data_IF_909672592870
#
_entry.id   IF_909672592870
#
_cell.length_a   1.000
_cell.length_b   1.000
_cell.length_c   1.000
_cell.angle_alpha   90.00
_cell.angle_beta   90.00
_cell.angle_gamma   90.00
#
_symmetry.space_group_name_H-M   'P 1'
#
loop_
_entity.id
_entity.type
_entity.pdbx_description
1 polymer ?
#
# COMPACT_ATOMS: atom_id res chain seq x y z
N UNK A 1 -8.73 -15.92 -33.49
CA UNK A 1 -9.27 -16.18 -32.69
C UNK A 1 -8.11 -16.44 -31.26
N UNK A 2 -8.74 -15.49 -30.00
CA UNK A 2 -7.49 -15.17 -29.16
C UNK A 2 -8.90 -15.18 -27.98
N UNK A 3 -8.42 -16.11 -27.38
CA UNK A 3 -9.56 -16.58 -25.77
C UNK A 3 -9.08 -15.64 -24.78
N UNK A 4 -9.85 -14.93 -24.03
CA UNK A 4 -11.36 -15.12 -23.76
C UNK A 4 -11.76 -15.07 -21.83
N UNK A 5 -10.61 -15.06 -21.54
CA UNK A 5 -11.03 -15.50 -20.12
C UNK A 5 -9.88 -14.51 -18.88
N UNK A 6 -8.77 -14.40 -19.49
CA UNK A 6 -7.97 -13.82 -18.77
C UNK A 6 -7.83 -12.40 -18.72
N UNK A 7 -8.02 -12.01 -19.60
CA UNK A 7 -8.26 -10.35 -19.60
C UNK A 7 -8.99 -10.01 -18.32
N UNK A 8 -10.51 -10.68 -18.12
CA UNK A 8 -11.76 -10.16 -17.77
C UNK A 8 -11.13 -10.97 -15.41
N UNK A 9 -10.65 -11.80 -15.60
CA UNK A 9 -9.74 -12.22 -14.47
C UNK A 9 -9.19 -11.27 -13.98
N UNK A 10 -8.22 -11.30 -14.57
CA UNK A 10 -6.73 -9.93 -14.06
C UNK A 10 -6.56 -8.64 -14.19
N UNK A 11 -6.88 -8.49 -15.30
CA UNK A 11 -6.92 -7.19 -15.88
C UNK A 11 -7.82 -6.28 -15.09
N UNK A 12 -9.47 -6.48 -16.21
CA UNK A 12 -10.44 -6.33 -15.58
C UNK A 12 -10.43 -6.07 -13.99
N UNK A 13 -10.46 -6.88 -13.30
CA UNK A 13 -10.71 -7.08 -11.77
C UNK A 13 -9.62 -5.97 -10.99
N UNK A 14 -8.47 -5.70 -11.51
CA UNK A 14 -7.18 -4.73 -10.94
C UNK A 14 -7.54 -3.36 -11.37
N UNK A 15 -8.16 -3.41 -12.51
CA UNK A 15 -8.86 -1.81 -13.27
C UNK A 15 -10.13 -1.58 -12.93
N UNK A 16 -11.02 -2.61 -12.03
CA UNK A 16 -12.41 -2.16 -11.91
C UNK A 16 -12.53 -1.34 -10.49
N UNK A 17 -11.15 -1.07 -9.44
CA UNK A 17 -11.81 -0.19 -9.07
C UNK A 17 -11.43 1.44 -9.82
N UNK A 18 -10.52 1.36 -10.54
CA UNK A 18 -10.36 2.59 -10.85
C UNK A 18 -11.49 3.34 -12.13
N UNK A 19 -11.86 2.28 -12.70
CA UNK A 19 -13.15 1.59 -13.86
C UNK A 19 -14.14 2.76 -12.91
N UNK A 20 -15.05 1.56 -12.10
CA UNK A 20 -15.99 1.93 -11.10
C UNK A 20 -16.03 3.31 -10.63
N UNK A 21 -14.35 4.09 -10.13
CA UNK A 21 -13.87 4.98 -9.30
C UNK A 21 -14.47 6.16 -10.76
N UNK A 22 -14.04 6.40 -11.84
CA UNK A 22 -13.87 7.33 -12.83
C UNK A 22 -15.40 6.97 -13.64
N UNK A 23 -16.47 6.06 -13.37
CA UNK A 23 -17.66 6.29 -13.96
C UNK A 23 -18.49 6.20 -13.00
N UNK A 24 -18.21 6.64 -11.44
CA UNK A 24 -18.97 7.03 -10.76
C UNK A 24 -18.70 8.52 -10.15
N UNK A 25 -17.48 8.84 -10.53
CA UNK A 25 -17.08 10.70 -10.70
C UNK A 25 -17.59 11.28 -11.74
N UNK A 26 -18.05 10.15 -13.38
CA UNK A 26 -18.44 10.82 -14.37
C UNK A 26 -19.74 11.06 -14.41
N UNK A 27 -20.12 10.13 -13.18
CA UNK A 27 -21.87 10.09 -12.95
C UNK A 27 -22.30 11.42 -11.95
N UNK A 28 -21.47 11.52 -11.15
CA UNK A 28 -21.16 12.66 -10.41
C UNK A 28 -20.88 14.26 -10.68
N UNK A 29 -20.34 13.87 -11.89
CA UNK A 29 -20.53 15.10 -12.61
C UNK A 29 -21.47 15.91 -14.19
N UNK A 30 -21.90 14.51 -13.86
CA UNK A 30 -23.37 14.78 -15.22
C UNK A 30 -24.38 14.98 -14.29
N UNK A 31 -24.91 13.90 -12.84
CA UNK A 31 -25.92 14.65 -12.45
C UNK A 31 -26.49 16.22 -11.49
N UNK A 32 -25.60 16.62 -11.37
CA UNK A 32 -25.69 18.18 -11.06
C UNK A 32 -26.15 19.08 -12.00
N UNK A 33 -26.19 18.41 -13.20
CA UNK A 33 -26.25 19.61 -14.37
C UNK A 33 -27.81 19.91 -14.84
N UNK A 34 -28.87 18.94 -14.33
CA UNK A 34 -30.07 18.75 -14.63
C UNK A 34 -31.09 19.06 -13.43
N UNK A 35 -30.61 18.89 -11.73
CA UNK A 35 -31.55 19.53 -10.87
C UNK A 35 -31.63 20.24 -9.59
N UNK A 36 -32.69 21.19 -10.15
CA UNK A 36 -32.58 22.27 -9.32
C UNK A 36 -33.09 22.47 -7.85
N UNK A 37 -33.24 21.12 -7.26
CA UNK A 37 -34.12 21.03 -6.25
C UNK A 37 -33.47 20.84 -5.37
N UNK A 38 -32.18 20.07 -4.98
CA UNK A 38 -31.54 18.86 -3.90
C UNK A 38 -29.59 19.30 -3.58
N UNK A 39 -29.78 20.91 -3.70
CA UNK A 39 -28.39 21.04 -3.97
C UNK A 39 -27.33 20.82 -2.98
N UNK A 40 -27.50 20.79 -1.53
CA UNK A 40 -26.47 21.10 -0.55
C UNK A 40 -25.71 19.47 -0.28
N UNK A 41 -26.56 18.22 -0.14
CA UNK A 41 -26.03 17.20 0.45
C UNK A 41 -25.09 16.82 -0.68
N UNK A 42 -25.76 16.77 -1.91
CA UNK A 42 -24.98 16.12 -2.82
C UNK A 42 -23.71 16.64 -2.99
N UNK A 43 -23.98 18.35 -2.69
CA UNK A 43 -22.24 18.84 -3.54
C UNK A 43 -21.37 18.27 -1.91
N UNK A 44 -22.19 18.48 -0.51
CA UNK A 44 -20.73 18.04 0.25
C UNK A 44 -20.31 17.01 -0.07
N UNK A 45 -21.34 15.77 -0.84
CA UNK A 45 -20.78 13.86 -0.75
C UNK A 45 -19.43 14.59 -2.39
N UNK A 46 -19.61 15.44 -3.27
CA UNK A 46 -19.01 15.81 -4.08
C UNK A 46 -17.75 16.16 -3.63
N UNK A 47 -18.09 17.05 -3.19
CA UNK A 47 -16.73 17.88 -2.24
C UNK A 47 -15.72 17.09 -1.14
N UNK A 48 -16.59 16.04 -0.79
CA UNK A 48 -15.60 15.36 0.38
C UNK A 48 -14.92 14.26 -0.58
N UNK A 49 -15.48 13.55 -1.64
CA UNK A 49 -15.23 12.41 -2.86
C UNK A 49 -14.25 13.13 -2.90
N UNK A 50 -13.78 14.98 -3.57
CA UNK A 50 -12.83 15.54 -4.43
C UNK A 50 -11.72 15.70 -3.29
N UNK A 51 -11.99 16.11 -2.00
CA UNK A 51 -11.05 16.38 -1.29
C UNK A 51 -10.40 15.26 -0.70
N UNK A 52 -10.92 13.66 -0.49
CA UNK A 52 -10.20 12.71 -0.38
C UNK A 52 -9.98 12.02 -1.27
N UNK A 53 -9.72 11.94 -2.70
CA UNK A 53 -9.37 11.76 -3.73
C UNK A 53 -8.11 12.59 -3.95
N UNK A 54 -8.19 13.89 -3.85
CA UNK A 54 -6.80 14.61 -3.79
C UNK A 54 -6.17 14.51 -2.24
N UNK A 55 -5.98 14.20 -1.24
CA UNK A 55 -5.35 13.72 0.00
C UNK A 55 -5.01 12.21 -0.32
N UNK A 56 -5.67 11.23 -0.66
CA UNK A 56 -5.09 10.26 -1.39
C UNK A 56 -3.59 10.25 -2.27
N UNK A 57 -4.00 11.22 -3.39
CA UNK A 57 -3.33 11.30 -4.31
C UNK A 57 -1.95 12.36 -3.44
N UNK A 58 -2.41 12.66 -3.08
CA UNK A 58 -0.91 13.62 -2.26
C UNK A 58 -0.01 12.83 -1.42
N UNK A 59 -0.94 12.18 -0.49
CA UNK A 59 -0.10 10.90 0.04
C UNK A 59 0.73 9.94 -0.60
N UNK A 60 0.30 9.10 -1.75
CA UNK A 60 1.37 8.66 -2.86
C UNK A 60 2.12 9.01 -3.92
N UNK A 61 1.83 10.58 -4.14
CA UNK A 61 3.37 11.54 -4.44
C UNK A 61 4.35 11.47 -3.41
N UNK A 62 3.52 12.48 -2.34
CA UNK A 62 4.74 12.24 -1.31
C UNK A 62 5.39 11.04 -0.63
N UNK A 63 5.44 10.10 -0.80
CA UNK A 63 5.82 8.69 -0.26
C UNK A 63 7.26 8.43 -1.48
N UNK A 64 6.52 8.40 -3.10
CA UNK A 64 7.50 8.65 -4.21
C UNK A 64 8.54 9.32 -4.36
N UNK A 65 8.11 11.03 -4.09
CA UNK A 65 8.64 12.21 -4.07
C UNK A 65 9.80 12.26 -2.83
N UNK A 66 9.74 11.66 -1.63
CA UNK A 66 10.47 11.40 -0.44
C UNK A 66 11.67 10.25 -0.31
N UNK A 67 10.92 9.35 -0.77
CA UNK A 67 11.90 7.79 -0.65
C UNK A 67 13.00 7.76 -2.11
N UNK A 68 12.87 8.52 -3.38
CA UNK A 68 13.52 8.38 -4.34
C UNK A 68 14.63 9.03 -3.69
N UNK A 69 14.73 10.95 -3.52
CA UNK A 69 15.63 11.67 -2.96
C UNK A 69 16.31 11.35 -1.87
N UNK A 70 15.57 11.04 -0.84
CA UNK A 70 16.16 9.86 0.34
C UNK A 70 17.78 9.04 0.13
N UNK A 71 17.21 7.85 -0.91
CA UNK A 71 17.72 6.90 -0.87
C UNK A 71 19.05 7.70 -1.90
N UNK A 72 19.02 8.74 -2.61
CA UNK A 72 20.03 9.24 -3.43
C UNK A 72 20.98 9.91 -2.85
N UNK A 73 20.59 10.78 -1.66
CA UNK A 73 21.01 11.48 -0.95
C UNK A 73 21.70 10.55 -0.18
N UNK A 74 21.47 9.37 0.61
CA UNK A 74 21.94 8.48 1.30
C UNK A 74 23.02 7.98 0.79
N UNK A 75 22.56 7.25 -1.06
CA UNK A 75 23.90 6.68 -1.61
C UNK A 75 25.07 7.98 -2.03
N UNK A 76 25.12 9.12 -2.35
CA UNK A 76 25.70 9.90 -2.66
C UNK A 76 26.78 10.20 -1.06
N UNK A 77 26.13 10.12 0.09
CA UNK A 77 26.96 10.62 1.74
C UNK A 77 27.72 8.73 1.51
N UNK A 78 27.20 7.91 1.30
CA UNK A 78 27.92 6.66 1.82
C UNK A 78 28.39 6.33 0.97
N UNK A 79 28.60 6.99 -0.09
CA UNK A 79 29.73 6.64 -1.29
C UNK A 79 30.61 8.19 -1.33
N UNK A 80 30.34 8.66 -0.67
CA UNK A 80 31.52 9.89 -0.23
C UNK A 80 32.26 9.40 0.75
N UNK A 81 31.69 8.62 1.88
CA UNK A 81 32.27 8.46 3.21
C UNK A 81 32.97 6.76 2.43
N UNK A 82 32.75 6.25 1.64
CA UNK A 82 33.13 4.65 1.65
C UNK A 82 34.32 4.58 0.40
N UNK A 83 34.15 5.10 -0.62
CA UNK A 83 34.68 5.81 -2.01
C UNK A 83 35.81 6.75 -1.99
N UNK A 84 37.05 6.62 -1.01
CA UNK A 84 38.11 7.11 -1.55
C UNK A 84 38.26 7.58 -2.92
N UNK A 85 38.91 8.50 -3.17
CA UNK A 85 39.51 9.23 -4.58
C UNK A 85 40.40 7.76 -5.34
N UNK A 86 41.49 7.54 -4.55
CA UNK A 86 42.44 5.86 -5.04
C UNK A 86 41.29 4.59 -5.14
N UNK A 87 40.73 4.69 -4.72
CA UNK A 87 39.86 3.80 -4.26
C UNK A 87 38.88 3.56 -5.67
N UNK A 88 38.22 4.76 -6.13
CA UNK A 88 38.08 5.12 -7.17
C UNK A 88 38.91 4.89 -8.38
N UNK A 89 40.18 5.22 -8.60
CA UNK A 89 41.07 5.02 -9.32
C UNK A 89 41.62 3.35 -9.59
N UNK A 90 41.94 2.86 -8.77
CA UNK A 90 41.88 1.73 -8.49
C UNK A 90 40.60 0.85 -9.60
N UNK A 91 39.70 1.42 -9.54
CA UNK A 91 38.12 0.47 -10.02
C UNK A 91 37.80 1.25 -11.43
N UNK A 92 38.26 1.75 -11.68
CA UNK A 92 37.74 3.05 -12.71
C UNK A 92 38.94 2.92 -13.47
N UNK A 93 40.19 2.51 -13.22
CA UNK A 93 41.24 2.84 -14.61
C UNK A 93 41.71 4.28 -14.60
N UNK A 94 41.36 5.11 -14.00
CA UNK A 94 41.32 6.61 -14.43
C UNK A 94 40.75 7.49 -13.38
N UNK A 95 41.41 9.02 -13.01
CA UNK A 95 41.21 9.77 -12.23
C UNK A 95 39.31 9.84 -11.89
N UNK A 96 38.74 9.78 -11.38
CA UNK A 96 37.74 10.34 -10.88
C UNK A 96 37.15 11.66 -11.21
N UNK A 97 36.23 12.22 -12.88
CA UNK A 97 35.98 13.25 -13.28
C UNK A 97 34.87 13.80 -12.37
N UNK A 98 34.97 14.63 -11.44
CA UNK A 98 34.37 15.35 -11.03
C UNK A 98 33.19 16.30 -11.91
N UNK A 99 31.72 16.40 -11.04
CA UNK A 99 30.58 16.86 -11.89
C UNK A 99 30.83 18.60 -11.92
N UNK A 100 30.50 19.14 -12.98
CA UNK A 100 30.38 20.76 -13.12
C UNK A 100 29.29 21.11 -12.34
N UNK A 101 28.23 20.57 -11.80
CA UNK A 101 27.15 21.08 -10.72
C UNK A 101 27.84 20.77 -8.94
N UNK A 102 28.89 19.57 -8.93
CA UNK A 102 29.05 19.50 -7.32
C UNK A 102 30.27 19.19 -7.51
N UNK A 103 31.28 20.04 -7.38
CA UNK A 103 32.77 19.80 -7.73
C UNK A 103 33.68 18.48 -6.97
N UNK A 104 33.03 18.76 -5.84
CA UNK A 104 32.91 17.52 -4.54
C UNK A 104 33.13 16.15 -5.02
N UNK A 105 31.95 16.27 -6.19
CA UNK A 105 31.14 14.44 -6.56
C UNK A 105 31.52 14.26 -7.60
N UNK A 106 32.32 12.70 -7.68
CA UNK A 106 32.56 11.99 -8.83
C UNK A 106 31.15 12.22 -9.96
N UNK A 107 31.35 12.24 -11.16
CA UNK A 107 30.29 11.38 -12.20
C UNK A 107 29.93 10.23 -11.39
N UNK A 108 30.56 9.53 -12.13
CA UNK A 108 30.40 7.77 -11.60
C UNK A 108 29.53 7.66 -10.20
N UNK A 109 29.69 8.09 -9.25
CA UNK A 109 29.14 8.30 -8.12
C UNK A 109 27.41 9.17 -7.88
N UNK A 110 27.35 9.85 -8.78
CA UNK A 110 25.86 10.47 -9.15
C UNK A 110 25.39 9.39 -10.06
N UNK A 111 25.78 8.83 -11.23
CA UNK A 111 25.50 7.72 -12.02
C UNK A 111 25.06 6.47 -11.17
N UNK A 112 25.74 6.54 -10.34
CA UNK A 112 25.23 5.06 -9.70
C UNK A 112 24.45 5.11 -8.38
N UNK A 113 24.61 6.18 -7.50
CA UNK A 113 23.87 6.57 -6.87
C UNK A 113 22.19 6.94 -7.65
N UNK A 114 22.10 7.45 -8.49
CA UNK A 114 20.71 7.32 -8.96
C UNK A 114 20.31 6.22 -9.64
N UNK A 115 21.19 5.32 -10.15
CA UNK A 115 20.41 3.61 -10.38
C UNK A 115 20.08 3.30 -9.27
N UNK A 116 20.80 3.20 -7.85
CA UNK A 116 20.52 2.84 -6.82
C UNK A 116 19.02 3.42 -6.01
N UNK A 117 18.99 4.66 -5.94
CA UNK A 117 17.79 4.99 -5.92
C UNK A 117 16.44 5.07 -6.35
N UNK A 118 16.94 4.87 -7.64
CA UNK A 118 15.35 4.35 -8.97
C UNK A 118 15.37 2.91 -8.44
N UNK A 119 16.19 2.05 -8.69
CA UNK A 119 15.93 0.58 -8.59
C UNK A 119 15.51 0.55 -6.34
N UNK A 120 15.69 1.07 -5.85
CA UNK A 120 15.63 0.79 -4.40
C UNK A 120 14.13 1.83 -4.06
N UNK A 121 13.47 2.89 -4.93
CA UNK A 121 12.55 3.41 -4.65
C UNK A 121 11.34 2.30 -5.44
N UNK A 122 11.82 1.77 -6.28
CA UNK A 122 10.50 0.84 -7.44
C UNK A 122 10.92 -0.33 -6.06
N UNK A 123 11.88 -0.86 -5.34
CA UNK A 123 11.14 -2.37 -5.02
C UNK A 123 10.69 -1.94 -3.51
N UNK A 124 10.75 -0.69 -2.89
CA UNK A 124 10.08 0.03 -1.61
C UNK A 124 8.66 0.41 -2.21
N UNK A 125 8.27 0.45 -3.40
CA UNK A 125 7.06 1.16 -4.03
C UNK A 125 6.58 -0.45 -4.36
N UNK A 126 7.23 -1.42 -4.74
CA UNK A 126 6.37 -3.19 -5.60
C UNK A 126 6.11 -3.69 -4.02
N UNK A 127 6.82 -3.75 -2.96
CA UNK A 127 7.01 -4.55 -1.76
C UNK A 127 6.23 -3.91 -0.44
N UNK A 128 5.56 -2.35 -0.83
CA UNK A 128 4.44 -1.66 -0.20
C UNK A 128 3.01 -2.12 -0.70
N UNK A 129 2.76 -2.44 -1.87
CA UNK A 129 2.03 -2.54 -2.60
C UNK A 129 1.71 -4.23 -2.81
N UNK A 130 2.68 -4.47 -2.77
CA UNK A 130 2.39 -6.15 -1.90
C UNK A 130 2.06 -6.81 -0.59
N UNK A 131 1.66 -6.10 0.29
CA UNK A 131 2.33 -6.28 1.60
C UNK A 131 0.61 -6.91 1.61
N UNK A 132 0.89 -8.05 1.98
CA UNK A 132 -0.28 -9.02 2.00
C UNK A 132 0.03 -9.95 3.57
N UNK A 133 1.20 -9.40 4.39
CA UNK A 133 1.87 -9.79 5.50
C UNK A 133 1.11 -9.74 6.77
N UNK A 134 0.74 -8.10 6.32
CA UNK A 134 0.09 -7.58 7.10
C UNK A 134 -0.85 -8.04 7.98
N UNK A 135 -1.93 -8.39 6.32
CA UNK A 135 -2.92 -9.31 7.00
C UNK A 135 -3.02 -10.68 7.65
N UNK A 136 -2.07 -11.52 6.78
CA UNK A 136 -1.95 -12.65 7.52
C UNK A 136 -1.43 -12.25 9.45
N UNK A 137 -0.66 -11.53 9.86
CA UNK A 137 -0.07 -11.14 11.13
C UNK A 137 -1.34 -10.76 12.25
N UNK A 138 -2.44 -9.80 11.39
CA UNK A 138 -3.75 -9.36 12.49
C UNK A 138 -4.75 -10.07 11.96
N UNK A 139 -4.83 -10.67 11.33
CA UNK A 139 -6.30 -12.22 10.96
C UNK A 139 -6.10 -12.91 11.74
N UNK A 140 -4.83 -13.68 11.78
CA UNK A 140 -4.56 -15.02 12.58
C UNK A 140 -5.03 -14.69 14.33
N UNK A 141 -4.94 -13.88 15.14
CA UNK A 141 -5.53 -14.02 16.55
C UNK A 141 -7.09 -13.34 16.26
N UNK A 142 -7.74 -12.87 15.10
CA UNK A 142 -8.83 -12.48 15.34
C UNK A 142 -9.60 -14.01 15.35
N UNK A 143 -9.15 -15.01 14.24
CA UNK A 143 -10.02 -16.18 13.48
C UNK A 143 -9.66 -17.37 15.38
N UNK A 144 -8.83 -16.77 16.30
CA UNK A 144 -8.51 -17.77 17.06
C UNK A 144 -9.65 -17.41 18.29
N UNK A 145 -10.17 -16.13 18.57
CA UNK A 145 -10.71 -15.70 19.21
C UNK A 145 -12.26 -15.86 19.38
N UNK A 146 -12.76 -16.00 17.23
CA UNK A 146 -14.04 -16.54 17.28
C UNK A 146 -14.43 -17.81 17.78
N UNK A 147 -13.37 -18.71 17.89
CA UNK A 147 -13.56 -19.93 17.89
C UNK A 147 -13.55 -20.07 19.43
N UNK A 148 -13.40 -19.51 20.51
CA UNK A 148 -14.13 -19.33 21.47
C UNK A 148 -15.63 -19.81 22.30
N UNK A 149 -15.76 -18.63 21.24
CA UNK A 149 -17.30 -18.57 21.82
C UNK A 149 -18.39 -19.78 21.36
N UNK A 150 -18.00 -20.28 20.50
CA UNK A 150 -18.88 -22.19 20.00
C UNK A 150 -18.44 -22.83 21.49
N UNK A 151 -17.07 -23.24 21.50
CA UNK A 151 -16.74 -23.75 22.86
C UNK A 151 -17.12 -23.11 23.99
N UNK A 152 -17.21 -22.34 24.50
CA UNK A 152 -17.81 -22.26 26.12
C UNK A 152 -19.19 -22.38 25.95
N UNK A 153 -20.21 -22.05 24.69
CA UNK A 153 -21.62 -22.67 24.55
C UNK A 153 -22.15 -23.83 24.51
N UNK A 154 -21.03 -24.60 24.03
CA UNK A 154 -20.93 -25.65 24.07
C UNK A 154 -20.88 -26.30 25.73
N UNK A 155 -20.11 -25.86 26.17
CA UNK A 155 -19.86 -26.08 27.75
C UNK A 155 -20.99 -25.85 28.69
N UNK A 156 -21.44 -24.63 28.38
CA UNK A 156 -22.72 -24.53 29.13
C UNK A 156 -23.92 -24.83 28.98
N UNK A 157 -23.73 -25.22 28.14
CA UNK A 157 -25.51 -26.78 27.03
C UNK A 157 -25.14 -27.54 27.90
N UNK A 158 -23.94 -28.41 27.50
CA UNK A 158 -23.27 -29.42 28.61
C UNK A 158 -23.64 -29.54 30.23
N UNK A 159 -23.47 -28.56 30.74
CA UNK A 159 -23.43 -28.14 31.94
C UNK A 159 -25.30 -28.27 32.56
N UNK A 160 -25.60 -27.11 31.26
CA UNK A 160 -27.41 -27.24 31.70
C UNK A 160 -28.68 -28.06 31.46
N UNK A 161 -27.61 -29.44 30.66
CA UNK A 161 -28.21 -30.76 30.56
C UNK A 161 -28.26 -31.90 31.50
N UNK A 162 -26.80 -31.70 32.08
CA UNK A 162 -26.35 -32.20 33.09
C UNK A 162 -27.34 -31.90 34.60
N UNK A 163 -27.67 -30.52 35.01
CA UNK A 163 -28.34 -30.17 36.05
C UNK A 163 -29.76 -30.15 35.50
N UNK A 164 -30.14 -30.17 34.76
CA UNK A 164 -32.02 -30.59 34.32
C UNK A 164 -32.17 -32.17 34.31
N UNK A 165 -30.99 -32.90 34.30
CA UNK A 165 -30.86 -34.82 34.43
C UNK A 165 -30.49 -34.36 35.77
N UNK A 166 -30.41 -33.84 36.58
CA UNK A 166 -29.81 -34.30 37.95
C UNK A 166 -31.76 -33.75 39.02
N UNK A 167 -32.51 -32.65 38.36
CA UNK A 167 -33.25 -32.20 38.86
C UNK A 167 -34.66 -33.63 38.87
N UNK A 168 -34.67 -33.86 37.04
CA UNK A 168 -35.45 -34.82 37.10
C UNK A 168 -35.00 -36.09 37.68
N UNK A 169 -33.89 -36.62 38.36
CA UNK A 169 -33.81 -37.69 39.45
C UNK A 169 -33.74 -37.79 40.91
N UNK A 170 -34.09 -35.81 41.37
CA UNK A 170 -33.87 -35.76 42.94
C UNK A 170 -35.71 -35.63 43.26
N UNK A 171 -36.32 -35.65 41.77
CA UNK A 171 -37.73 -35.52 42.06
C UNK A 171 -38.35 -37.14 41.73
N UNK A 172 -38.17 -38.15 42.48
CA UNK A 172 -38.20 -39.62 42.13
C UNK A 172 -37.67 -40.00 43.34
#
# INVERSE_FOLDING_TARGET
MIEGYWFVSHILRRMLPALVFMTVAGLAWLVPLKTEGTHWWTLLGVALGVTIAAWVTVRIFLRAVVVGPALFGFFIVLGLIVITPETAEQWIGAPPVASDLLPSVPIALLRNAALFAAFGSMYVTITSMSDTDHRQRFFAPVIGGIEWTPAFRAVCLAVRHESRLRDVRGAR
#
